data_IF_709850987827
#
_entry.id   IF_709850987827
#
_cell.length_a   1.000
_cell.length_b   1.000
_cell.length_c   1.000
_cell.angle_alpha   90.00
_cell.angle_beta   90.00
_cell.angle_gamma   90.00
#
_symmetry.space_group_name_H-M   'P 1'
#
loop_
_entity.id
_entity.type
_entity.pdbx_description
1 polymer ?
#
# COMPACT_ATOMS: atom_id res chain seq x y z
N UNK A 1 -0.88 14.66 -1.96
CA UNK A 1 -1.52 15.26 -0.51
C UNK A 1 -1.68 13.94 0.45
N UNK A 2 -2.34 12.99 0.36
CA UNK A 2 -1.56 12.35 1.50
C UNK A 2 -0.51 12.06 1.74
N UNK A 3 0.57 11.34 0.86
CA UNK A 3 2.03 10.96 1.53
C UNK A 3 2.37 12.61 2.32
N UNK A 4 1.98 14.04 1.51
CA UNK A 4 2.32 15.02 2.11
C UNK A 4 2.04 15.56 3.84
N UNK A 5 1.04 15.21 3.74
CA UNK A 5 0.13 15.36 5.07
C UNK A 5 0.78 14.29 5.80
N UNK A 6 0.69 13.15 5.74
CA UNK A 6 1.57 11.91 6.53
C UNK A 6 2.85 12.28 7.12
N UNK A 7 3.66 12.67 5.73
CA UNK A 7 5.00 13.26 6.39
C UNK A 7 5.46 14.05 6.79
N UNK A 8 4.39 15.55 6.63
CA UNK A 8 4.16 16.49 7.87
C UNK A 8 3.50 16.10 9.53
N UNK A 9 2.68 15.32 9.01
CA UNK A 9 2.63 14.80 10.61
C UNK A 9 3.63 14.08 11.30
N UNK A 10 4.00 13.02 10.69
CA UNK A 10 5.77 12.10 11.68
C UNK A 10 6.74 12.97 11.46
N UNK A 11 6.81 14.46 11.29
CA UNK A 11 7.40 15.47 11.37
C UNK A 11 7.62 15.71 12.35
N UNK A 12 6.56 16.40 12.43
CA UNK A 12 6.00 17.25 13.59
C UNK A 12 6.25 16.53 14.68
N UNK A 13 5.60 15.26 15.00
CA UNK A 13 5.90 14.27 15.89
C UNK A 13 7.15 14.38 16.34
N UNK A 14 8.05 13.81 15.41
CA UNK A 14 9.12 13.86 15.88
C UNK A 14 10.16 14.78 16.31
N UNK A 15 9.82 16.11 15.66
CA UNK A 15 10.09 17.79 16.36
C UNK A 15 9.60 17.65 17.36
N UNK A 16 8.42 17.24 18.21
CA UNK A 16 7.83 17.37 19.28
C UNK A 16 8.46 16.70 20.29
N UNK A 17 8.74 15.17 19.93
CA UNK A 17 9.47 14.48 20.59
C UNK A 17 11.01 15.04 20.92
N UNK A 18 11.86 15.50 19.73
CA UNK A 18 12.97 16.08 20.17
C UNK A 18 13.06 17.49 21.21
N UNK A 19 11.82 18.81 20.97
CA UNK A 19 11.85 19.10 21.87
C UNK A 19 11.64 19.31 23.06
N UNK A 20 10.43 17.98 23.39
CA UNK A 20 10.26 17.74 24.42
C UNK A 20 11.50 17.00 25.63
N UNK A 21 12.55 16.41 24.38
CA UNK A 21 13.66 15.64 25.06
C UNK A 21 14.76 17.18 25.24
N UNK A 22 15.17 18.15 24.45
CA UNK A 22 16.27 18.77 24.68
C UNK A 22 15.32 20.12 25.39
N UNK A 23 14.51 20.48 25.30
CA UNK A 23 14.07 21.48 26.06
C UNK A 23 13.91 20.82 27.33
N UNK A 24 12.54 19.89 27.67
CA UNK A 24 12.18 20.07 28.90
C UNK A 24 12.77 19.00 29.25
N UNK A 25 14.16 18.12 28.95
CA UNK A 25 14.59 17.18 29.66
C UNK A 25 14.06 16.01 30.06
N UNK A 26 12.93 15.84 29.30
CA UNK A 26 11.70 14.54 29.26
C UNK A 26 12.03 13.74 28.09
N UNK A 27 12.66 12.51 28.64
CA UNK A 27 12.62 10.93 27.59
C UNK A 27 11.87 10.67 27.36
N UNK A 28 10.95 11.11 25.96
CA UNK A 28 9.87 10.35 25.78
C UNK A 28 10.55 9.81 24.93
N UNK A 29 10.06 8.32 24.71
CA UNK A 29 10.54 7.14 24.28
C UNK A 29 9.78 6.45 23.39
N UNK A 30 8.31 6.54 23.53
CA UNK A 30 7.34 5.81 23.12
C UNK A 30 6.43 6.83 22.89
N UNK A 31 5.71 6.45 21.44
CA UNK A 31 4.38 7.25 21.15
C UNK A 31 3.56 7.87 22.65
N UNK A 32 3.16 7.05 23.36
CA UNK A 32 2.62 7.40 24.48
C UNK A 32 3.05 8.17 25.12
N UNK A 33 4.71 8.00 25.27
CA UNK A 33 5.30 8.96 26.41
C UNK A 33 4.67 10.58 25.73
N UNK A 34 5.23 10.60 24.05
CA UNK A 34 5.50 11.97 24.03
C UNK A 34 3.54 12.57 24.26
N UNK A 35 2.19 11.44 23.96
CA UNK A 35 0.83 11.88 24.26
C UNK A 35 0.70 12.12 26.08
N UNK A 36 1.06 11.35 26.91
CA UNK A 36 1.56 11.39 28.23
C UNK A 36 1.87 13.17 28.53
N UNK A 37 2.98 13.60 27.63
CA UNK A 37 3.68 15.16 28.30
C UNK A 37 2.66 15.73 27.29
N UNK A 38 1.75 15.56 26.13
CA UNK A 38 1.02 16.53 25.69
C UNK A 38 -0.28 16.57 26.49
N UNK A 39 -1.16 15.38 26.83
CA UNK A 39 -2.38 15.70 26.91
C UNK A 39 -2.49 14.88 28.30
N UNK A 40 -1.49 14.33 29.06
CA UNK A 40 -1.65 13.42 30.14
C UNK A 40 -1.96 12.26 30.01
N UNK A 41 -2.42 11.66 31.26
CA UNK A 41 -3.23 10.34 31.45
C UNK A 41 -4.08 9.67 29.80
N UNK A 42 -4.81 10.37 30.00
CA UNK A 42 -5.41 10.17 28.79
C UNK A 42 -4.60 10.62 27.74
N UNK A 43 -4.24 11.40 27.11
CA UNK A 43 -3.35 11.42 26.17
C UNK A 43 -2.31 10.05 25.65
N UNK A 44 -1.82 9.09 26.38
CA UNK A 44 -0.75 8.33 26.35
C UNK A 44 -1.98 7.13 25.88
N UNK A 45 -3.07 7.07 26.90
CA UNK A 45 -3.99 5.91 26.34
C UNK A 45 -4.54 5.94 25.52
N UNK A 46 -4.67 7.02 24.90
CA UNK A 46 -5.61 7.40 23.26
C UNK A 46 -4.48 6.83 22.19
N UNK A 47 -3.48 7.62 22.47
CA UNK A 47 -2.57 7.26 21.64
C UNK A 47 -2.04 5.97 20.80
N UNK A 48 -1.50 5.10 22.98
CA UNK A 48 -1.34 3.74 22.66
C UNK A 48 -2.75 2.63 21.76
N UNK A 49 -3.88 2.82 22.41
CA UNK A 49 -5.10 2.59 21.77
C UNK A 49 -5.30 2.46 20.25
N UNK A 50 -5.30 3.57 19.53
CA UNK A 50 -4.82 4.16 18.23
C UNK A 50 -3.77 3.25 17.25
N UNK A 51 -2.66 3.29 17.88
CA UNK A 51 -1.53 2.62 17.42
C UNK A 51 -2.09 1.14 17.65
N UNK A 52 -2.34 0.40 18.28
CA UNK A 52 -2.44 -0.82 18.59
C UNK A 52 -3.53 -1.23 17.90
N UNK A 53 -5.07 -0.59 17.77
CA UNK A 53 -6.13 -0.45 16.91
C UNK A 53 -5.39 -0.64 15.11
N UNK A 54 -4.59 0.39 15.13
CA UNK A 54 -3.92 0.23 13.78
C UNK A 54 -3.24 -0.83 13.73
N UNK A 55 -2.61 -1.37 13.94
CA UNK A 55 -1.57 -2.34 13.88
C UNK A 55 -2.07 -3.96 13.58
N UNK A 56 -3.17 -3.88 14.48
CA UNK A 56 -3.97 -5.09 14.79
C UNK A 56 -4.91 -4.86 13.80
N UNK A 57 -5.37 -3.92 13.08
CA UNK A 57 -6.00 -3.72 11.47
C UNK A 57 -4.87 -4.21 10.65
N UNK A 58 -3.98 -3.85 10.61
CA UNK A 58 -2.89 -4.20 9.33
C UNK A 58 -2.50 -5.75 9.25
N UNK A 59 -2.44 -6.18 10.01
CA UNK A 59 -2.36 -7.43 10.63
C UNK A 59 -3.09 -8.27 10.03
N UNK A 60 -4.33 -7.85 10.07
CA UNK A 60 -5.85 -8.93 9.63
C UNK A 60 -5.77 -8.13 8.36
N UNK A 61 -5.51 -7.05 7.65
CA UNK A 61 -5.70 -6.98 6.23
C UNK A 61 -4.91 -7.82 5.43
N UNK A 62 -3.90 -7.86 5.85
CA UNK A 62 -2.13 -8.64 5.38
C UNK A 62 -2.88 -10.17 5.16
N UNK A 63 -3.52 -10.84 6.29
CA UNK A 63 -3.48 -12.03 6.36
C UNK A 63 -5.02 -12.68 5.14
N UNK A 64 -5.72 -11.53 5.66
CA UNK A 64 -6.35 -11.32 4.41
C UNK A 64 -6.14 -11.59 3.16
N UNK A 65 -5.74 -11.12 2.66
CA UNK A 65 -4.19 -10.37 1.11
C UNK A 65 -3.77 -12.05 0.53
N UNK A 66 -3.27 -12.54 1.94
CA UNK A 66 -2.13 -13.71 1.92
C UNK A 66 -3.23 -14.46 1.58
N UNK A 67 -4.48 -14.67 2.14
CA UNK A 67 -5.63 -15.80 1.82
C UNK A 67 -6.11 -15.70 0.88
N UNK A 68 -6.68 -14.96 0.23
CA UNK A 68 -6.81 -14.36 -1.13
C UNK A 68 -5.80 -14.76 -2.09
N UNK A 69 -4.44 -14.39 -2.34
CA UNK A 69 -4.29 -15.16 -3.14
C UNK A 69 -3.58 -16.39 -3.34
N UNK A 70 -3.10 -17.08 -1.93
CA UNK A 70 -3.21 -18.53 -1.69
C UNK A 70 -4.51 -19.13 -2.47
N UNK A 71 -6.06 -18.63 -2.38
CA UNK A 71 -6.97 -18.86 -2.80
C UNK A 71 -6.81 -19.02 -4.16
N UNK A 72 -6.81 -17.89 -4.82
CA UNK A 72 -6.90 -17.72 -6.50
C UNK A 72 -5.85 -19.07 -6.90
N UNK A 73 -4.50 -18.85 -6.49
CA UNK A 73 -3.43 -19.72 -7.00
C UNK A 73 -3.56 -21.39 -6.78
N UNK A 74 -4.42 -21.92 -5.32
CA UNK A 74 -4.98 -23.40 -5.07
C UNK A 74 -6.29 -23.36 -6.27
N UNK A 75 -7.18 -22.65 -6.58
CA UNK A 75 -8.34 -22.77 -7.64
C UNK A 75 -7.86 -22.85 -9.14
N UNK A 76 -6.63 -22.32 -9.45
CA UNK A 76 -6.13 -22.61 -10.88
C UNK A 76 -5.13 -24.13 -10.68
N UNK A 77 -4.77 -24.43 -9.76
CA UNK A 77 -3.75 -25.58 -9.64
C UNK A 77 -4.35 -27.03 -9.23
N UNK A 78 -5.45 -26.92 -8.25
CA UNK A 78 -5.89 -28.35 -7.88
C UNK A 78 -7.24 -28.30 -8.39
N UNK A 79 -8.49 -27.70 -8.98
CA UNK A 79 -10.24 -27.87 -8.98
C UNK A 79 -10.15 -27.74 -10.63
N UNK A 80 -9.54 -28.50 -11.28
CA UNK A 80 -10.56 -29.24 -12.46
C UNK A 80 -11.04 -30.16 -12.31
N UNK A 81 -10.77 -31.56 -11.03
CA UNK A 81 -11.31 -32.36 -10.76
C UNK A 81 -12.46 -32.85 -9.84
N UNK A 82 -12.92 -31.80 -9.07
CA UNK A 82 -13.87 -31.98 -7.88
C UNK A 82 -14.32 -30.61 -7.48
N UNK A 83 -15.82 -30.38 -7.94
CA UNK A 83 -16.25 -29.02 -7.87
C UNK A 83 -17.18 -29.30 -6.29
N UNK A 84 -17.62 -29.59 -5.46
CA UNK A 84 -18.13 -30.01 -4.95
C UNK A 84 -17.36 -29.96 -3.04
N UNK A 85 -16.34 -29.66 -2.78
CA UNK A 85 -15.89 -29.62 -1.63
C UNK A 85 -15.41 -27.72 -1.55
N UNK A 86 -16.39 -27.21 -0.15
CA UNK A 86 -16.16 -25.91 -0.04
C UNK A 86 -14.74 -25.84 0.53
N UNK A 87 -13.61 -25.37 0.04
CA UNK A 87 -12.83 -24.43 0.80
C UNK A 87 -12.94 -23.34 1.12
N UNK A 88 -14.10 -23.35 2.16
CA UNK A 88 -14.49 -21.94 2.40
C UNK A 88 -13.04 -21.01 2.47
N UNK A 89 -12.75 -19.71 2.02
CA UNK A 89 -11.81 -18.81 1.97
C UNK A 89 -11.48 -19.10 4.02
N UNK A 90 -12.10 -18.79 4.62
CA UNK A 90 -12.47 -18.85 6.04
C UNK A 90 -11.19 -20.53 6.33
N UNK A 91 -11.59 -21.48 5.36
CA UNK A 91 -10.86 -22.47 5.85
C UNK A 91 -9.42 -22.38 5.74
N UNK A 92 -9.12 -21.87 4.24
CA UNK A 92 -7.34 -21.50 4.32
C UNK A 92 -6.60 -20.18 5.08
N UNK A 93 -7.62 -19.29 5.40
CA UNK A 93 -7.56 -18.37 6.56
C UNK A 93 -6.62 -19.31 7.34
N UNK A 94 -8.18 -20.42 8.33
CA UNK A 94 -7.71 -21.01 9.61
C UNK A 94 -6.74 -22.16 9.42
N UNK A 95 -6.16 -22.86 8.48
CA UNK A 95 -5.11 -23.42 7.95
C UNK A 95 -3.11 -22.48 7.99
N UNK A 96 -3.87 -21.29 7.67
CA UNK A 96 -2.50 -20.16 7.60
C UNK A 96 -2.54 -19.37 9.14
N UNK A 97 -3.32 -19.40 9.73
CA UNK A 97 -3.06 -18.78 11.20
C UNK A 97 -2.33 -19.24 12.14
N UNK A 98 -1.98 -20.70 12.14
CA UNK A 98 -1.36 -21.41 13.26
C UNK A 98 -0.34 -21.28 13.35
N UNK A 99 0.69 -21.10 12.03
CA UNK A 99 1.95 -21.03 11.69
C UNK A 99 2.11 -19.72 11.90
N UNK A 100 1.56 -18.51 12.03
CA UNK A 100 1.98 -17.50 12.05
C UNK A 100 1.69 -17.06 12.89
N UNK A 101 0.97 -17.08 13.88
CA UNK A 101 0.97 -17.54 15.68
C UNK A 101 2.29 -17.81 15.96
N UNK A 102 2.45 -18.88 15.74
CA UNK A 102 4.00 -19.97 16.11
C UNK A 102 5.15 -18.57 15.60
N UNK A 103 5.14 -18.48 14.75
CA UNK A 103 6.19 -17.29 13.91
C UNK A 103 6.03 -15.56 14.87
N UNK A 104 5.02 -15.15 15.27
CA UNK A 104 5.24 -14.13 16.12
C UNK A 104 5.07 -14.66 17.74
N UNK A 105 5.40 -15.81 18.05
CA UNK A 105 6.00 -15.93 18.96
C UNK A 105 7.67 -15.98 19.09
N UNK A 106 8.19 -16.15 17.98
CA UNK A 106 9.67 -15.96 17.87
C UNK A 106 10.46 -14.66 18.49
N UNK A 107 10.90 -14.54 19.84
CA UNK A 107 11.48 -13.78 20.81
C UNK A 107 12.77 -12.90 20.40
N UNK A 108 13.18 -13.57 19.23
CA UNK A 108 14.45 -12.67 18.25
C UNK A 108 14.11 -12.13 16.79
N UNK A 109 13.60 -11.14 17.17
CA UNK A 109 13.81 -10.30 16.07
C UNK A 109 14.84 -10.04 14.91
N UNK A 110 16.01 -10.31 15.48
CA UNK A 110 16.88 -10.29 15.09
C UNK A 110 17.63 -11.60 13.62
N UNK A 111 16.91 -12.53 13.84
CA UNK A 111 16.99 -13.83 12.87
C UNK A 111 16.31 -13.39 11.39
N UNK A 112 14.97 -12.51 12.29
CA UNK A 112 14.30 -12.09 10.68
C UNK A 112 14.56 -11.06 9.76
N UNK A 113 15.48 -10.25 10.57
CA UNK A 113 16.56 -8.73 9.77
C UNK A 113 16.61 -9.94 8.32
N UNK A 114 17.65 -10.51 8.13
CA UNK A 114 18.00 -10.84 6.44
C UNK A 114 16.65 -11.75 5.79
N UNK A 115 15.96 -12.64 6.31
CA UNK A 115 14.44 -12.79 5.74
C UNK A 115 13.67 -11.49 5.17
N UNK A 116 13.53 -10.93 5.72
CA UNK A 116 13.13 -9.36 5.73
C UNK A 116 13.17 -8.94 4.37
N UNK A 117 14.40 -8.61 4.63
CA UNK A 117 15.06 -8.45 3.50
C UNK A 117 15.49 -8.75 2.07
N UNK A 118 15.57 -10.09 2.34
CA UNK A 118 14.92 -10.65 1.11
C UNK A 118 13.53 -10.84 0.53
N UNK A 119 12.53 -11.00 1.39
CA UNK A 119 11.66 -10.28 1.23
C UNK A 119 11.16 -8.77 0.61
N UNK A 120 11.83 -7.87 0.77
CA UNK A 120 11.79 -6.85 -0.12
C UNK A 120 12.61 -7.01 -1.64
N UNK A 121 13.62 -7.72 -1.76
CA UNK A 121 13.77 -8.02 -2.69
C UNK A 121 13.03 -8.69 -3.38
N UNK A 122 12.06 -9.82 -3.11
CA UNK A 122 11.34 -10.53 -3.68
C UNK A 122 9.90 -9.59 -4.19
N UNK A 123 9.32 -8.66 -3.48
CA UNK A 123 8.52 -7.92 -3.76
C UNK A 123 8.90 -6.76 -4.88
N UNK A 124 10.10 -6.06 -4.85
CA UNK A 124 10.74 -5.68 -6.05
C UNK A 124 10.75 -6.42 -7.27
N UNK A 125 10.82 -7.73 -7.18
CA UNK A 125 11.27 -8.75 -8.24
C UNK A 125 9.67 -8.76 -8.98
N UNK A 126 8.99 -8.98 -8.29
CA UNK A 126 7.33 -9.40 -8.92
C UNK A 126 7.02 -8.15 -9.09
N UNK A 127 7.09 -6.94 -8.65
CA UNK A 127 6.42 -5.53 -9.06
C UNK A 127 7.39 -5.31 -10.53
N UNK A 128 8.49 -5.47 -10.67
CA UNK A 128 9.00 -5.26 -12.15
C UNK A 128 8.35 -6.48 -12.74
N UNK A 129 8.64 -7.81 -12.42
CA UNK A 129 7.58 -8.20 -13.65
C UNK A 129 6.20 -7.99 -13.76
N UNK A 130 4.92 -7.93 -12.75
CA UNK A 130 4.06 -6.80 -12.97
C UNK A 130 3.72 -5.92 -14.41
N UNK A 131 5.19 -4.81 -14.21
CA UNK A 131 5.29 -4.08 -14.49
C UNK A 131 5.47 -4.29 -16.40
N UNK A 132 6.47 -5.54 -16.43
CA UNK A 132 6.49 -5.73 -17.42
C UNK A 132 5.76 -5.96 -18.44
N UNK A 133 5.12 -7.05 -17.90
CA UNK A 133 3.81 -7.65 -18.34
C UNK A 133 2.75 -6.58 -19.00
N UNK A 134 2.35 -5.96 -17.80
CA UNK A 134 1.42 -4.43 -18.12
C UNK A 134 1.62 -3.76 -19.33
N UNK A 135 2.94 -3.08 -19.23
CA UNK A 135 3.20 -2.67 -20.35
C UNK A 135 2.92 -3.48 -22.05
N UNK A 136 3.79 -4.70 -22.29
CA UNK A 136 3.57 -5.16 -23.05
C UNK A 136 2.14 -6.09 -23.54
N UNK A 137 1.30 -5.80 -22.61
CA UNK A 137 -0.49 -5.92 -22.73
C UNK A 137 -0.98 -4.88 -23.17
N UNK A 138 -0.08 -3.77 -22.31
CA UNK A 138 -0.80 -2.22 -23.46
C UNK A 138 0.02 -1.81 -24.81
N UNK A 139 1.02 -2.44 -24.96
CA UNK A 139 1.46 -2.00 -26.14
C UNK A 139 0.74 -3.29 -27.49
N UNK A 140 0.57 -4.59 -26.73
CA UNK A 140 -0.18 -5.34 -27.39
C UNK A 140 -1.94 -5.21 -27.98
N UNK A 141 -2.28 -4.40 -26.70
CA UNK A 141 -3.55 -3.95 -27.07
C UNK A 141 -3.68 -2.34 -27.99
N UNK A 142 -2.69 -1.87 -27.95
CA UNK A 142 -2.55 -0.49 -28.67
C UNK A 142 -2.21 -0.56 -30.22
N UNK A 143 -1.35 -1.93 -30.87
CA UNK A 143 -1.47 -1.68 -31.94
C UNK A 143 -2.57 -2.85 -32.72
N UNK A 144 -3.32 -3.42 -32.15
CA UNK A 144 -3.74 -4.05 -32.87
C UNK A 144 -5.51 -3.13 -33.57
N UNK A 145 -6.09 -2.13 -33.04
CA UNK A 145 -6.72 -1.44 -33.77
C UNK A 145 -6.01 -0.41 -34.78
N UNK A 146 -4.83 -0.36 -34.50
CA UNK A 146 -4.28 0.91 -35.95
C UNK A 146 -4.16 -0.03 -36.83
N UNK A 147 -3.33 -1.35 -37.24
CA UNK A 147 -3.19 -2.33 -37.75
C UNK A 147 -4.76 -3.09 -38.78
N UNK A 148 -5.85 -2.82 -37.98
CA UNK A 148 -6.94 -2.92 -38.27
C UNK A 148 -7.67 -1.76 -39.51
N UNK A 149 -7.10 -0.70 -39.09
CA UNK A 149 -7.30 1.00 -39.54
C UNK A 149 -6.86 0.91 -40.68
N UNK A 150 -5.59 0.68 -40.75
CA UNK A 150 -4.75 0.45 -42.13
C UNK A 150 -5.14 -0.27 -42.72
N UNK A 151 -5.55 -1.45 -42.31
CA UNK A 151 -6.05 -2.62 -43.19
C UNK A 151 -7.40 -2.11 -43.93
N UNK A 152 -8.15 -1.49 -43.27
CA UNK A 152 -9.91 -1.08 -43.80
C UNK A 152 -9.21 0.32 -44.54
N UNK A 153 -8.06 1.32 -44.43
CA UNK A 153 -7.71 2.33 -45.07
C UNK A 153 -7.32 1.87 -46.50
N UNK A 154 -6.92 0.92 -46.47
CA UNK A 154 -6.80 0.34 -48.10
C UNK A 154 -7.54 -0.55 -49.06
N UNK A 155 -8.84 -0.26 -48.16
CA UNK A 155 -10.43 -0.82 -48.62
C UNK A 155 -11.29 -0.17 -48.73
N UNK A 156 -11.04 1.48 -48.39
CA UNK A 156 -12.21 2.68 -48.58
C UNK A 156 -11.79 3.73 -48.87
N UNK A 157 -11.60 3.67 -50.16
CA UNK A 157 -11.32 5.26 -50.85
C UNK A 157 -12.55 5.60 -51.81
N UNK A 158 -13.36 4.77 -51.91
CA UNK A 158 -15.04 5.26 -52.25
C UNK A 158 -15.99 4.99 -50.89
N UNK A 159 -17.02 6.01 -50.77
CA UNK A 159 -17.89 6.87 -50.08
C UNK A 159 -17.64 6.88 -48.70
N UNK A 160 -17.78 7.97 -47.76
CA UNK A 160 -18.84 9.60 -48.46
C UNK A 160 -18.34 10.15 -47.82
N UNK A 161 -19.11 11.90 -48.05
CA UNK A 161 -19.12 13.13 -47.29
C UNK A 161 -19.63 13.28 -45.89
N UNK A 162 -19.39 14.44 -44.94
CA UNK A 162 -19.70 15.24 -44.07
C UNK A 162 -20.32 15.22 -42.98
N UNK A 163 -20.89 15.54 -41.78
CA UNK A 163 -19.90 16.37 -40.63
C UNK A 163 -20.74 15.60 -39.04
N UNK A 164 -20.06 16.16 -38.29
CA UNK A 164 -20.35 16.59 -36.86
C UNK A 164 -19.31 16.33 -35.71
N UNK A 165 -18.64 17.74 -36.04
CA UNK A 165 -17.68 17.73 -34.81
C UNK A 165 -18.62 17.77 -32.86
N UNK A 166 -19.16 16.62 -32.54
CA UNK A 166 -19.58 16.82 -31.67
C UNK A 166 -19.38 15.87 -30.13
N UNK A 167 -19.14 14.32 -30.96
CA UNK A 167 -19.10 13.31 -30.46
C UNK A 167 -17.96 12.76 -29.25
N UNK A 168 -16.43 13.15 -29.41
CA UNK A 168 -15.15 13.49 -28.42
C UNK A 168 -15.03 13.85 -27.31
N UNK A 169 -15.91 14.81 -27.00
CA UNK A 169 -16.20 15.67 -26.08
C UNK A 169 -17.28 15.25 -24.67
N UNK A 170 -18.19 14.43 -25.21
CA UNK A 170 -18.96 13.34 -24.24
C UNK A 170 -18.46 12.18 -24.16
N UNK A 171 -17.47 11.53 -24.74
CA UNK A 171 -16.63 10.11 -24.42
C UNK A 171 -15.68 10.84 -23.51
N UNK A 172 -15.26 12.10 -23.80
CA UNK A 172 -14.01 11.88 -22.68
C UNK A 172 -14.69 12.51 -21.17
N UNK A 173 -16.14 13.13 -21.14
CA UNK A 173 -16.58 13.40 -19.25
C UNK A 173 -16.96 12.42 -18.87
N UNK A 174 -18.01 11.08 -19.96
CA UNK A 174 -18.01 10.08 -19.23
C UNK A 174 -17.01 9.01 -18.57
N UNK A 175 -15.91 9.33 -19.04
CA UNK A 175 -14.66 9.11 -18.69
C UNK A 175 -13.88 9.65 -17.39
N UNK A 176 -14.57 10.80 -17.40
CA UNK A 176 -14.07 11.31 -16.39
C UNK A 176 -14.98 11.04 -14.68
N UNK A 177 -16.49 10.97 -15.47
CA UNK A 177 -17.62 10.28 -14.24
C UNK A 177 -17.27 8.97 -13.67
N UNK A 178 -16.04 8.12 -14.66
CA UNK A 178 -16.03 6.38 -14.05
C UNK A 178 -15.07 6.81 -13.35
N UNK A 179 -13.90 7.56 -13.33
CA UNK A 179 -13.22 7.78 -11.95
C UNK A 179 -14.03 8.67 -10.52
N UNK A 180 -15.04 9.71 -10.49
CA UNK A 180 -15.30 10.18 -9.67
C UNK A 180 -16.66 9.00 -9.06
N UNK A 181 -16.59 8.14 -9.02
CA UNK A 181 -17.29 7.47 -8.22
C UNK A 181 -17.07 7.07 -6.91
N UNK A 182 -18.31 7.99 -5.90
CA UNK A 182 -18.22 8.35 -4.56
C UNK A 182 -18.11 7.31 -4.00
N UNK A 183 -18.91 5.97 -4.49
CA UNK A 183 -18.73 5.27 -3.42
C UNK A 183 -17.16 4.32 -3.75
N UNK A 184 -16.28 4.80 -4.79
CA UNK A 184 -14.89 3.95 -4.78
C UNK A 184 -13.99 4.78 -3.79
N UNK A 185 -14.38 5.97 -3.84
CA UNK A 185 -13.43 6.85 -3.04
C UNK A 185 -13.17 6.70 -2.15
N UNK A 186 -13.77 5.76 -0.99
CA UNK A 186 -13.18 5.24 0.53
C UNK A 186 -12.31 4.79 0.48
N UNK A 187 -12.33 3.65 -0.48
CA UNK A 187 -11.02 2.01 -0.65
C UNK A 187 -10.05 2.87 -1.30
N UNK A 188 -10.12 3.88 -2.22
CA UNK A 188 -8.97 4.84 -2.99
C UNK A 188 -7.86 5.65 -1.90
N UNK A 189 -9.00 5.95 -1.23
CA UNK A 189 -8.44 6.55 0.36
C UNK A 189 -7.99 5.57 1.30
N UNK A 190 -8.65 4.66 1.55
CA UNK A 190 -8.20 3.45 2.30
C UNK A 190 -7.03 3.05 2.00
N UNK A 191 -6.64 2.55 1.05
CA UNK A 191 -5.47 2.06 0.34
C UNK A 191 -4.07 3.33 0.27
N UNK A 192 -4.63 4.54 -0.09
CA UNK A 192 -3.30 5.41 -0.07
C UNK A 192 -3.52 5.97 1.19
N UNK A 193 -3.93 6.01 2.13
CA UNK A 193 -3.59 6.52 3.81
C UNK A 193 -3.08 5.42 4.29
N UNK A 194 -2.81 4.08 3.86
CA UNK A 194 -2.65 2.58 4.32
C UNK A 194 -1.17 2.39 3.80
N UNK A 195 -0.61 3.21 2.09
CA UNK A 195 0.31 3.23 1.52
C UNK A 195 1.54 3.77 2.37
N UNK A 196 1.28 5.38 2.98
CA UNK A 196 1.95 6.16 3.83
C UNK A 196 2.00 5.96 5.09
N UNK A 197 1.24 5.16 5.98
CA UNK A 197 1.33 4.55 7.44
C UNK A 197 2.80 4.22 7.65
N UNK A 198 3.92 4.50 8.17
CA UNK A 198 4.50 4.11 8.80
C UNK A 198 4.75 4.83 10.34
N UNK A 199 4.03 5.11 10.68
CA UNK A 199 4.24 5.90 12.18
C UNK A 199 4.31 4.96 13.49
N UNK A 200 4.55 3.67 13.33
CA UNK A 200 5.02 2.99 13.94
C UNK A 200 6.00 2.80 13.89
N UNK A 201 6.55 3.31 13.54
CA UNK A 201 8.19 2.72 12.74
C UNK A 201 9.23 3.63 12.91
N UNK A 202 8.59 5.58 12.99
CA UNK A 202 9.58 6.43 12.94
C UNK A 202 10.43 6.77 14.33
N UNK A 203 9.24 6.14 15.02
CA UNK A 203 10.53 6.32 16.79
C UNK A 203 11.26 5.18 16.94
N UNK A 204 10.87 4.14 17.15
CA UNK A 204 12.12 2.72 17.47
C UNK A 204 13.30 3.10 16.03
N UNK A 205 12.68 3.68 14.59
CA UNK A 205 13.77 3.68 13.97
C UNK A 205 15.06 4.92 13.89
N UNK A 206 14.00 5.70 14.73
CA UNK A 206 15.08 7.03 14.81
C UNK A 206 15.94 6.78 16.26
N UNK A 207 15.21 5.98 17.25
CA UNK A 207 15.97 5.67 18.62
C UNK A 207 17.19 4.86 18.27
N UNK A 208 16.89 3.91 16.90
CA UNK A 208 17.67 3.02 16.70
C UNK A 208 19.15 3.50 15.76
N UNK A 209 18.93 4.51 15.09
CA UNK A 209 20.41 5.30 14.60
C UNK A 209 21.34 5.52 15.15
N UNK A 210 22.24 5.63 14.67
CA UNK A 210 23.50 6.26 15.38
C UNK A 210 23.80 7.28 15.53
N UNK A 211 23.26 8.37 14.27
CA UNK A 211 22.90 9.75 13.95
C UNK A 211 21.69 10.14 14.00
N UNK A 212 20.66 10.55 15.10
CA UNK A 212 19.53 10.86 14.69
C UNK A 212 19.05 11.84 14.30
N UNK A 213 20.43 12.53 14.47
CA UNK A 213 20.01 14.56 13.78
C UNK A 213 19.38 14.16 12.06
N UNK A 214 19.64 13.43 11.65
CA UNK A 214 20.11 13.16 10.40
C UNK A 214 18.61 12.32 9.65
N UNK A 215 18.26 11.80 10.52
CA UNK A 215 16.89 11.05 10.52
C UNK A 215 15.79 11.81 9.57
N UNK A 216 15.30 13.39 9.70
CA UNK A 216 14.45 14.03 9.07
C UNK A 216 14.75 13.84 7.56
N UNK A 217 16.29 14.33 7.57
CA UNK A 217 16.91 14.04 6.03
C UNK A 217 16.71 13.26 5.57
N UNK A 218 16.68 11.58 6.04
CA UNK A 218 16.48 10.59 5.48
C UNK A 218 15.37 9.74 5.01
N UNK A 219 14.35 10.16 6.46
CA UNK A 219 13.28 9.67 6.42
C UNK A 219 12.00 10.72 5.07
N UNK A 220 12.57 11.71 4.77
CA UNK A 220 12.16 12.77 3.98
C UNK A 220 12.39 11.98 2.20
N UNK A 221 13.71 11.95 2.28
CA UNK A 221 13.97 11.29 1.26
C UNK A 221 13.65 10.14 0.60
N UNK A 222 13.49 9.12 1.75
CA UNK A 222 12.87 7.60 1.36
C UNK A 222 11.10 8.30 1.14
N UNK A 223 10.56 9.25 1.71
CA UNK A 223 9.20 8.96 1.45
C UNK A 223 9.25 9.47 -0.16
N UNK A 224 9.86 10.87 -0.39
CA UNK A 224 9.94 11.39 -2.00
C UNK A 224 10.10 10.18 -2.78
N UNK A 225 11.26 8.77 -2.44
CA UNK A 225 11.55 7.89 -3.55
C UNK A 225 10.83 7.42 -3.96
N UNK A 226 9.74 7.01 -2.64
CA UNK A 226 8.42 6.09 -2.99
C UNK A 226 7.35 6.56 -3.61
N UNK A 227 7.06 8.09 -3.50
CA UNK A 227 5.94 8.91 -4.17
C UNK A 227 6.30 8.64 -5.52
N UNK A 228 7.60 9.15 -5.88
CA UNK A 228 8.21 9.39 -7.41
C UNK A 228 7.86 8.49 -8.47
#
# INVERSE_FOLDING_TARGET
LVALLALHCMLLLVHCQTYLRDTRSKHAVTYGDVGYYAFGRIGSMLVDICIILTQTGFAVAYLIFISHNVSDILDDYYLEDKKDSIVSRGLILAVILPPLVILSWLRYLKMLAPFSLLAEIAILFALFAVFAYDIQSIITRAWSPVLSTKISSSSQQLEDHDPSGGSSFISTASNISLWLNLSRLPYFFGISVYCYEGVGMVMPVKNSMQNPSSFNRIWSSSVILVTT
#
